data_IF_342996208028
#
_entry.id   IF_342996208028
#
_cell.length_a   1.000
_cell.length_b   1.000
_cell.length_c   1.000
_cell.angle_alpha   90.00
_cell.angle_beta   90.00
_cell.angle_gamma   90.00
#
_symmetry.space_group_name_H-M   'P 1'
#
loop_
_entity.id
_entity.type
_entity.pdbx_description
1 polymer ?
#
# COMPACT_ATOMS: atom_id res chain seq x y z
N UNK A 1 2.99 25.13 -8.80
CA UNK A 1 4.39 26.04 -7.79
C UNK A 1 4.94 27.01 -8.38
N UNK A 2 3.86 27.85 -9.20
CA UNK A 2 4.72 28.96 -10.06
C UNK A 2 3.85 30.67 -9.79
N UNK A 3 3.69 30.64 -9.17
CA UNK A 3 3.51 31.62 -8.48
C UNK A 3 5.36 32.37 -7.66
N UNK A 4 5.52 33.76 -8.18
CA UNK A 4 6.93 34.25 -7.83
C UNK A 4 7.29 34.40 -6.50
N UNK A 5 6.52 34.52 -5.56
CA UNK A 5 7.02 34.33 -4.32
C UNK A 5 7.22 32.88 -3.38
N UNK A 6 6.85 32.06 -4.08
CA UNK A 6 6.93 30.58 -3.62
C UNK A 6 8.05 30.16 -2.74
N UNK A 7 9.17 30.39 -3.66
CA UNK A 7 10.60 29.93 -3.69
C UNK A 7 11.03 30.82 -2.37
N UNK A 8 10.29 32.11 -1.98
CA UNK A 8 11.21 33.13 -0.97
C UNK A 8 11.32 32.80 0.51
N UNK A 9 10.53 31.51 0.58
CA UNK A 9 10.59 31.01 1.85
C UNK A 9 10.79 29.28 1.55
N UNK A 10 12.27 28.79 1.81
CA UNK A 10 12.42 27.87 1.12
C UNK A 10 11.73 26.30 1.78
N UNK A 11 11.82 26.81 3.21
CA UNK A 11 11.21 25.41 4.46
C UNK A 11 9.48 25.82 4.09
N UNK A 12 9.00 26.25 3.67
CA UNK A 12 7.61 26.40 3.13
C UNK A 12 7.36 25.73 2.06
N UNK A 13 8.15 26.14 1.07
CA UNK A 13 8.63 25.34 -0.60
C UNK A 13 8.31 24.05 -0.65
N UNK A 14 9.58 23.76 0.65
CA UNK A 14 10.08 22.33 0.43
C UNK A 14 8.63 21.42 1.21
N UNK A 15 8.11 21.63 2.11
CA UNK A 15 7.01 21.20 3.04
C UNK A 15 6.17 21.14 1.75
N UNK A 16 5.45 22.19 0.91
CA UNK A 16 4.24 21.83 0.32
C UNK A 16 5.05 21.00 -1.45
N UNK A 17 6.31 20.99 -1.50
CA UNK A 17 6.77 20.36 -2.52
C UNK A 17 6.84 18.70 -2.16
N UNK A 18 6.94 18.39 -0.85
CA UNK A 18 6.75 17.00 -0.37
C UNK A 18 5.56 16.73 -0.19
N UNK A 19 4.92 17.54 -0.19
CA UNK A 19 3.13 17.49 0.22
C UNK A 19 2.50 16.91 -1.16
N UNK A 20 2.81 17.83 -2.34
CA UNK A 20 2.51 17.71 -3.91
C UNK A 20 3.06 16.40 -4.07
N UNK A 21 4.27 16.05 -3.95
CA UNK A 21 4.85 15.22 -4.86
C UNK A 21 4.03 13.84 -4.25
N UNK A 22 3.93 13.76 -2.85
CA UNK A 22 3.27 12.50 -2.02
C UNK A 22 1.62 12.36 -3.02
N UNK A 23 0.49 13.66 -3.25
CA UNK A 23 -0.26 13.31 -3.68
C UNK A 23 0.10 13.08 -4.81
N UNK A 24 1.14 13.13 -5.76
CA UNK A 24 1.19 13.16 -7.03
C UNK A 24 1.26 11.44 -6.84
N UNK A 25 2.23 10.34 -6.10
CA UNK A 25 2.36 9.34 -6.32
C UNK A 25 1.17 8.44 -6.24
N UNK A 26 0.60 8.95 -5.28
CA UNK A 26 -0.85 8.58 -4.97
C UNK A 26 -1.69 7.96 -6.04
N UNK A 27 -1.79 10.04 -6.83
CA UNK A 27 -2.89 9.63 -8.28
C UNK A 27 -2.01 9.02 -8.83
N UNK A 28 -1.00 8.94 -9.39
CA UNK A 28 0.14 8.24 -10.09
C UNK A 28 -0.42 6.33 -10.16
N UNK A 29 -0.05 5.94 -8.95
CA UNK A 29 -0.39 4.66 -8.54
C UNK A 29 -1.79 4.03 -9.04
N UNK A 30 -3.06 4.99 -8.64
CA UNK A 30 -4.43 4.69 -8.84
C UNK A 30 -4.69 4.81 -10.26
N UNK A 31 -4.27 5.90 -11.11
CA UNK A 31 -4.15 5.79 -12.61
C UNK A 31 -3.41 4.52 -13.25
N UNK A 32 -2.56 3.95 -12.69
CA UNK A 32 -1.92 2.48 -12.71
C UNK A 32 -2.77 1.61 -12.75
N UNK A 33 -3.27 1.80 -11.96
CA UNK A 33 -4.25 0.46 -11.22
C UNK A 33 -5.44 0.42 -12.18
N UNK A 34 -5.47 1.93 -13.14
CA UNK A 34 -7.25 1.61 -13.66
C UNK A 34 -6.93 1.87 -15.31
N UNK A 35 -5.40 1.90 -15.83
CA UNK A 35 -5.53 1.38 -16.71
C UNK A 35 -4.92 -0.12 -17.18
N UNK A 36 -4.89 -0.59 -15.95
CA UNK A 36 -4.16 -2.11 -15.95
C UNK A 36 -5.57 -2.56 -15.70
N UNK A 37 -6.26 -2.36 -14.95
CA UNK A 37 -7.74 -3.23 -14.95
C UNK A 37 -8.47 -2.74 -16.09
N UNK A 38 -8.27 -1.76 -16.97
CA UNK A 38 -8.86 -1.23 -17.91
C UNK A 38 -8.69 -2.17 -19.46
N UNK A 39 -7.60 -2.47 -18.95
CA UNK A 39 -6.56 -3.72 -20.27
C UNK A 39 -7.18 -5.17 -20.10
N UNK A 40 -7.40 -5.62 -18.57
CA UNK A 40 -7.78 -6.90 -18.45
C UNK A 40 -9.34 -7.26 -19.56
N UNK A 41 -10.48 -6.90 -20.18
CA UNK A 41 -11.10 -7.88 -20.37
C UNK A 41 -10.36 -7.71 -22.33
N UNK A 42 -9.91 -6.89 -22.60
CA UNK A 42 -9.03 -6.59 -24.09
C UNK A 42 -7.89 -7.92 -23.73
N UNK A 43 -7.23 -8.37 -22.78
CA UNK A 43 -6.38 -9.35 -22.87
C UNK A 43 -6.99 -10.37 -22.49
N UNK A 44 -7.97 -10.94 -21.60
CA UNK A 44 -9.41 -12.07 -21.98
C UNK A 44 -9.71 -11.96 -23.11
N UNK A 45 -10.01 -11.32 -24.06
CA UNK A 45 -10.92 -11.45 -25.31
C UNK A 45 -9.01 -12.01 -26.16
N UNK A 46 -8.20 -11.61 -26.10
CA UNK A 46 -7.02 -11.89 -26.60
C UNK A 46 -6.27 -13.56 -26.33
N UNK A 47 -6.79 -14.01 -25.14
CA UNK A 47 -6.45 -15.02 -24.11
C UNK A 47 -7.68 -16.26 -25.01
N UNK A 48 -9.25 -15.79 -25.13
CA UNK A 48 -9.68 -16.81 -25.29
C UNK A 48 -9.79 -17.02 -27.00
N UNK A 49 -9.58 -16.33 -27.80
CA UNK A 49 -9.03 -16.08 -29.13
C UNK A 49 -8.04 -17.35 -29.39
N UNK A 50 -7.00 -16.97 -28.52
CA UNK A 50 -5.78 -17.84 -28.71
C UNK A 50 -6.03 -19.28 -28.36
N UNK A 51 -6.86 -19.55 -27.71
CA UNK A 51 -7.32 -21.15 -26.76
C UNK A 51 -6.61 -22.07 -26.45
N UNK A 52 -5.42 -21.69 -25.90
CA UNK A 52 -4.04 -22.30 -25.21
C UNK A 52 -4.10 -22.08 -24.01
N UNK A 53 -3.85 -22.89 -23.22
CA UNK A 53 -3.56 -23.41 -21.62
C UNK A 53 -2.92 -22.19 -21.02
N UNK A 54 -1.91 -22.19 -21.93
CA UNK A 54 -0.41 -21.11 -21.63
C UNK A 54 -1.51 -19.52 -21.72
N UNK A 55 -1.62 -19.16 -22.84
CA UNK A 55 -2.54 -18.15 -22.77
C UNK A 55 -3.41 -17.68 -21.39
N UNK A 56 -4.31 -18.44 -21.42
CA UNK A 56 -5.16 -18.37 -20.62
C UNK A 56 -5.02 -18.45 -18.78
N UNK A 57 -3.25 -19.28 -18.99
CA UNK A 57 -2.96 -19.10 -17.64
C UNK A 57 -2.00 -17.80 -17.05
N UNK A 58 -1.61 -17.19 -18.72
CA UNK A 58 -1.01 -15.66 -18.29
C UNK A 58 -1.70 -14.56 -17.86
N UNK A 59 -2.85 -14.71 -18.88
CA UNK A 59 -3.98 -13.44 -18.48
C UNK A 59 -4.92 -13.59 -16.64
N UNK A 60 -4.91 -15.04 -16.26
CA UNK A 60 -4.92 -15.33 -14.56
C UNK A 60 -3.76 -14.84 -14.10
N UNK A 61 -2.20 -15.08 -14.39
CA UNK A 61 -1.51 -14.27 -13.51
C UNK A 61 -1.67 -12.59 -13.95
N UNK A 62 -1.77 -11.86 -14.99
CA UNK A 62 -2.29 -10.15 -14.93
C UNK A 62 -3.59 -10.26 -14.27
N UNK A 63 -4.74 -10.93 -13.95
CA UNK A 63 -5.53 -10.72 -12.96
C UNK A 63 -4.94 -10.63 -11.56
N UNK A 64 -4.07 -11.61 -11.25
CA UNK A 64 -3.59 -11.70 -9.73
C UNK A 64 -3.16 -10.61 -9.11
N UNK A 65 -2.21 -10.59 -10.08
CA UNK A 65 -1.26 -9.32 -10.37
C UNK A 65 -1.85 -7.57 -9.73
N UNK A 66 -3.10 -7.72 -10.58
CA UNK A 66 -4.14 -6.54 -10.81
C UNK A 66 -4.74 -6.55 -9.64
N UNK A 67 -5.13 -7.57 -8.73
CA UNK A 67 -6.11 -7.53 -7.16
C UNK A 67 -4.68 -7.77 -6.51
N UNK A 68 -3.71 -8.08 -6.38
CA UNK A 68 -2.58 -7.68 -5.46
C UNK A 68 -2.32 -6.11 -5.39
N UNK A 69 -2.13 -5.41 -6.66
CA UNK A 69 -2.03 -3.99 -6.93
C UNK A 69 -3.47 -2.95 -6.24
N UNK A 70 -4.74 -3.49 -6.53
CA UNK A 70 -5.51 -3.34 -6.00
C UNK A 70 -5.86 -3.51 -4.48
N UNK A 71 -5.40 -4.31 -3.72
CA UNK A 71 -5.07 -4.40 -2.34
C UNK A 71 -3.87 -3.55 -1.78
N UNK A 72 -3.02 -3.55 -2.04
CA UNK A 72 -1.59 -2.66 -1.86
C UNK A 72 -2.24 -1.17 -1.91
N UNK A 73 -3.00 -0.78 -3.11
CA UNK A 73 -3.17 0.33 -3.46
C UNK A 73 -4.45 1.05 -2.04
N UNK A 74 -5.58 -0.05 -2.10
CA UNK A 74 -6.56 0.11 -0.53
C UNK A 74 -6.27 0.59 0.31
N UNK A 75 -5.04 -0.37 0.83
CA UNK A 75 -4.38 -0.02 2.55
C UNK A 75 -3.74 1.52 2.44
N UNK A 76 -3.57 1.89 0.73
CA UNK A 76 -2.56 3.30 0.84
C UNK A 76 -3.45 4.80 1.09
N UNK A 77 -4.82 4.33 0.54
CA UNK A 77 -6.03 5.05 0.81
C UNK A 77 -6.02 5.12 2.14
N UNK A 78 -6.98 3.81 2.66
CA UNK A 78 -6.83 3.62 3.50
C UNK A 78 -6.21 4.47 4.87
N UNK A 79 -5.02 4.64 4.90
CA UNK A 79 -3.52 4.96 5.39
C UNK A 79 -3.36 6.10 5.05
N UNK A 80 -4.44 7.30 4.98
CA UNK A 80 -4.03 9.19 4.50
C UNK A 80 -4.54 9.30 5.86
N UNK A 81 -4.43 9.29 7.08
CA UNK A 81 -4.44 10.03 8.18
C UNK A 81 -3.11 10.96 8.35
N UNK A 82 -2.80 12.32 8.78
CA UNK A 82 -1.43 12.55 8.78
C UNK A 82 -0.35 12.05 10.01
N UNK A 83 -1.14 10.94 10.50
CA UNK A 83 -0.04 10.18 11.46
C UNK A 83 0.35 8.91 11.13
N UNK A 84 -0.17 8.45 9.79
CA UNK A 84 0.05 6.71 9.20
C UNK A 84 1.26 7.00 8.80
N UNK A 85 1.75 7.91 8.41
CA UNK A 85 3.22 8.09 7.97
C UNK A 85 4.35 8.18 8.97
N UNK A 86 4.20 8.05 10.21
CA UNK A 86 4.87 8.06 11.56
C UNK A 86 5.22 6.85 12.04
N UNK A 87 6.10 6.63 12.45
CA UNK A 87 6.64 4.89 13.05
C UNK A 87 5.59 5.14 14.19
N UNK A 88 5.02 3.72 14.63
CA UNK A 88 3.89 3.07 15.72
C UNK A 88 4.82 2.99 16.63
N UNK A 89 4.41 3.35 17.76
CA UNK A 89 5.12 2.71 18.90
C UNK A 89 4.21 2.04 19.82
N UNK A 90 4.28 0.89 19.91
CA UNK A 90 3.50 -0.73 20.16
C UNK A 90 3.69 -0.47 21.72
N UNK A 91 2.86 -0.87 22.66
CA UNK A 91 2.91 -1.35 24.23
C UNK A 91 1.89 -2.14 24.37
N UNK A 92 2.46 -3.36 24.53
CA UNK A 92 1.33 -4.42 25.13
C UNK A 92 1.65 -4.64 26.75
N UNK A 93 0.13 -4.46 27.11
CA UNK A 93 0.19 -4.55 28.77
C UNK A 93 -0.16 -5.90 29.05
N UNK A 94 -0.11 -6.65 29.38
CA UNK A 94 -0.96 -8.04 29.92
C UNK A 94 -1.99 -7.98 30.94
N UNK A 95 -3.29 -7.84 30.69
CA UNK A 95 -4.44 -7.46 31.19
C UNK A 95 -4.67 -8.96 32.63
N UNK A 96 -5.71 -8.70 33.46
CA UNK A 96 -7.00 -9.46 34.44
C UNK A 96 -6.51 -10.81 33.66
N UNK A 97 -5.77 -11.55 34.18
CA UNK A 97 -5.52 -13.05 34.46
C UNK A 97 -4.27 -13.42 34.65
N UNK A 98 -3.22 -13.00 35.47
CA UNK A 98 -2.11 -13.36 36.09
C UNK A 98 -0.98 -14.01 35.13
N UNK A 99 -0.16 -15.10 35.33
CA UNK A 99 0.41 -15.43 34.40
C UNK A 99 0.23 -16.06 33.07
N UNK A 100 -1.04 -16.27 32.71
CA UNK A 100 -1.46 -17.18 31.60
C UNK A 100 -1.48 -15.46 30.65
N UNK A 101 -2.05 -14.40 31.28
CA UNK A 101 -2.29 -13.57 30.20
C UNK A 101 -0.56 -12.74 30.35
N UNK A 102 -0.20 -12.83 31.02
CA UNK A 102 1.39 -12.32 31.20
C UNK A 102 1.98 -13.66 29.44
N UNK A 103 2.25 -14.69 29.65
CA UNK A 103 2.64 -15.75 28.76
C UNK A 103 1.72 -15.39 27.35
N UNK A 104 0.86 -14.78 27.65
CA UNK A 104 -0.13 -14.71 25.71
C UNK A 104 0.36 -12.97 25.22
N UNK A 105 0.68 -12.17 26.39
CA UNK A 105 1.14 -11.22 26.18
C UNK A 105 2.69 -11.16 25.63
N UNK A 106 3.47 -12.18 25.83
CA UNK A 106 4.91 -12.59 25.31
C UNK A 106 4.75 -13.29 23.97
N UNK A 107 3.85 -14.25 23.81
CA UNK A 107 3.10 -14.56 22.56
C UNK A 107 2.74 -13.48 21.64
N UNK A 108 2.24 -12.21 22.00
CA UNK A 108 1.84 -11.35 20.91
C UNK A 108 2.85 -10.60 20.85
N UNK A 109 3.39 -10.10 22.00
CA UNK A 109 4.81 -9.41 21.47
C UNK A 109 5.87 -9.85 20.40
N UNK A 110 6.38 -11.30 20.57
CA UNK A 110 7.02 -12.49 19.65
C UNK A 110 6.40 -12.37 18.09
N UNK A 111 5.06 -11.97 18.02
CA UNK A 111 3.95 -12.45 16.94
C UNK A 111 4.42 -10.67 16.45
N UNK A 112 4.24 -9.26 16.83
CA UNK A 112 4.58 -8.38 16.19
C UNK A 112 6.29 -8.22 15.70
N UNK A 113 7.14 -8.58 16.62
CA UNK A 113 8.42 -8.62 16.23
C UNK A 113 8.79 -9.18 15.13
N UNK A 114 8.27 -10.55 14.79
CA UNK A 114 8.29 -11.24 13.72
C UNK A 114 7.84 -10.32 12.30
N UNK A 115 6.41 -10.15 12.45
CA UNK A 115 6.09 -9.31 11.47
C UNK A 115 6.80 -7.85 11.01
N UNK A 116 7.43 -7.53 11.78
CA UNK A 116 7.92 -5.87 11.82
C UNK A 116 9.52 -6.41 10.75
N UNK A 117 10.40 -7.76 11.51
CA UNK A 117 11.77 -8.13 11.09
C UNK A 117 11.21 -8.44 9.34
N UNK A 118 9.64 -8.91 8.95
CA UNK A 118 9.61 -9.46 7.86
C UNK A 118 8.97 -7.77 6.63
N UNK A 119 8.94 -7.14 7.25
CA UNK A 119 8.19 -5.89 7.06
C UNK A 119 9.00 -4.70 6.57
N UNK A 120 10.29 -4.44 7.84
CA UNK A 120 11.32 -3.77 6.96
C UNK A 120 12.31 -4.29 6.53
#
# INVERSE_FOLDING_TARGET
MSAPDFWNDSTKAQKVAAEANSIRKKLEQMKDLERKISDLPVHQELAEEDGSTAALSEYAKEVALALEMLDQTEVQFILSQPDDRRNAILSLNAGAGGTEACDWANILMRMYQRWAERRG
#
